data_IF_471759789325
#
_entry.id   IF_471759789325
#
_cell.length_a   1.000
_cell.length_b   1.000
_cell.length_c   1.000
_cell.angle_alpha   90.00
_cell.angle_beta   90.00
_cell.angle_gamma   90.00
#
_symmetry.space_group_name_H-M   'P 1'
#
loop_
_entity.id
_entity.type
_entity.pdbx_description
1 polymer ?
#
# COMPACT_ATOMS: atom_id res chain seq x y z
N UNK A 1 6.65 -7.17 9.39
CA UNK A 1 6.71 -6.24 9.48
C UNK A 1 7.34 -5.58 8.26
N UNK A 2 8.87 -5.77 8.36
CA UNK A 2 9.41 -5.21 6.99
C UNK A 2 8.91 -6.32 5.68
N UNK A 3 8.96 -7.09 5.48
CA UNK A 3 8.40 -7.94 3.91
C UNK A 3 6.90 -7.65 4.16
N UNK A 4 6.08 -6.56 4.43
CA UNK A 4 5.10 -5.85 4.71
C UNK A 4 5.66 -4.59 3.79
N UNK A 5 6.56 -4.02 4.40
CA UNK A 5 6.73 -3.06 3.91
C UNK A 5 7.14 -2.72 2.96
N UNK A 6 8.07 -3.62 2.09
CA UNK A 6 8.41 -4.16 1.13
C UNK A 6 7.50 -4.21 -0.42
N UNK A 7 5.99 -4.96 0.20
CA UNK A 7 5.02 -4.80 -0.78
C UNK A 7 4.65 -3.77 -0.75
N UNK A 8 4.40 -2.81 0.20
CA UNK A 8 3.61 -1.35 0.35
C UNK A 8 5.31 -0.57 -0.77
N UNK A 9 5.87 -0.82 -0.59
CA UNK A 9 7.03 -0.22 -1.86
C UNK A 9 6.70 -0.38 -3.00
N UNK A 10 6.65 -1.67 -3.67
CA UNK A 10 6.87 -2.21 -4.84
C UNK A 10 5.37 -1.75 -5.29
N UNK A 11 4.18 -2.16 -4.72
CA UNK A 11 2.85 -1.78 -5.06
C UNK A 11 2.19 -0.38 -5.46
N UNK A 12 3.33 0.49 -4.17
CA UNK A 12 3.16 2.31 -4.73
C UNK A 12 4.12 2.41 -5.53
N UNK A 13 5.07 2.29 -5.93
CA UNK A 13 6.35 2.32 -6.60
C UNK A 13 5.56 1.74 -8.64
N UNK A 14 4.83 0.87 -8.44
CA UNK A 14 3.77 0.04 -9.86
C UNK A 14 2.87 1.08 -9.84
N UNK A 15 2.06 1.50 -9.33
CA UNK A 15 1.28 2.73 -9.71
C UNK A 15 1.05 4.00 -9.51
N UNK A 16 2.63 4.27 -9.22
CA UNK A 16 2.79 6.18 -9.45
C UNK A 16 2.92 6.65 -10.83
N UNK A 17 2.50 7.93 -10.48
CA UNK A 17 2.41 8.76 -11.88
C UNK A 17 3.73 8.67 -12.06
N UNK A 18 5.00 8.57 -11.53
CA UNK A 18 6.48 8.52 -12.00
C UNK A 18 7.11 6.92 -12.41
N UNK A 19 6.10 6.28 -12.89
CA UNK A 19 6.39 4.72 -13.23
C UNK A 19 6.58 4.94 -14.45
N UNK A 20 7.78 3.75 -14.84
CA UNK A 20 8.44 3.31 -16.00
C UNK A 20 8.24 1.96 -16.33
N UNK A 21 9.06 1.58 -17.60
CA UNK A 21 9.08 0.23 -18.23
C UNK A 21 9.85 -0.37 -17.33
N UNK A 22 10.78 -0.12 -16.90
CA UNK A 22 11.27 -0.33 -15.43
C UNK A 22 11.33 -0.25 -14.29
N UNK A 23 10.57 0.36 -14.01
CA UNK A 23 10.34 0.47 -12.69
C UNK A 23 9.46 -0.69 -12.05
N UNK A 24 8.36 -0.40 -13.06
CA UNK A 24 6.88 -1.42 -13.76
C UNK A 24 8.26 -2.88 -13.25
N UNK A 25 8.75 -3.23 -14.45
CA UNK A 25 9.48 -4.38 -14.43
C UNK A 25 10.09 -4.93 -12.76
N UNK A 26 10.50 -4.30 -12.53
CA UNK A 26 11.20 -4.51 -10.77
C UNK A 26 10.19 -4.79 -9.59
N UNK A 27 8.92 -3.50 -9.73
CA UNK A 27 7.92 -3.74 -9.01
C UNK A 27 7.15 -4.95 -8.78
N UNK A 28 6.74 -5.01 -10.23
CA UNK A 28 6.43 -6.29 -9.88
C UNK A 28 6.94 -7.45 -10.12
N UNK A 29 8.58 -7.05 -10.41
CA UNK A 29 9.25 -9.17 -9.40
C UNK A 29 9.29 -8.78 -7.98
N UNK A 30 8.93 -7.80 -7.26
CA UNK A 30 9.44 -7.81 -6.27
C UNK A 30 7.56 -8.05 -5.40
N UNK A 31 6.58 -7.66 -6.19
CA UNK A 31 5.38 -8.17 -5.60
C UNK A 31 5.21 -9.82 -5.53
N UNK A 32 5.61 -10.68 -6.59
CA UNK A 32 5.37 -11.74 -6.82
C UNK A 32 6.58 -12.56 -5.80
N UNK A 33 7.98 -11.86 -5.67
CA UNK A 33 8.82 -12.61 -4.61
C UNK A 33 7.88 -12.39 -3.20
N UNK A 34 7.34 -11.38 -3.09
CA UNK A 34 6.82 -11.64 -1.85
C UNK A 34 5.58 -12.35 -1.36
N UNK A 35 4.47 -12.45 -2.46
CA UNK A 35 3.28 -13.16 -2.39
C UNK A 35 4.25 -14.82 -2.67
N UNK A 36 5.01 -15.06 -2.77
CA UNK A 36 5.70 -16.31 -2.91
C UNK A 36 6.49 -17.02 -1.86
N UNK A 37 7.24 -16.17 -0.89
CA UNK A 37 8.27 -16.51 0.18
C UNK A 37 8.12 -15.61 1.39
N UNK A 38 6.87 -14.56 0.77
CA UNK A 38 7.17 -13.93 3.30
C UNK A 38 6.80 -14.84 3.72
N UNK A 39 5.35 -15.75 3.59
CA UNK A 39 4.95 -16.83 4.35
C UNK A 39 5.49 -17.42 4.91
N UNK A 40 6.93 -18.10 3.99
CA UNK A 40 7.85 -19.21 4.20
C UNK A 40 8.91 -18.51 4.89
N UNK A 41 9.08 -17.14 4.58
CA UNK A 41 10.08 -16.85 5.31
C UNK A 41 10.31 -16.23 6.73
N UNK A 42 8.60 -16.02 7.42
CA UNK A 42 8.38 -15.48 8.27
C UNK A 42 7.89 -16.90 9.55
N UNK A 43 7.02 -17.88 8.75
CA UNK A 43 6.76 -19.02 9.34
C UNK A 43 7.80 -20.05 9.73
N UNK A 44 8.79 -20.49 8.80
CA UNK A 44 9.65 -21.29 8.55
C UNK A 44 11.34 -20.96 8.28
N UNK A 45 11.50 -19.80 8.28
CA UNK A 45 13.45 -18.67 7.97
C UNK A 45 13.78 -20.03 7.35
N UNK A 46 13.41 -20.56 6.42
CA UNK A 46 14.27 -21.24 5.19
C UNK A 46 15.40 -20.08 4.38
N UNK A 47 16.32 -20.67 4.49
CA UNK A 47 17.75 -19.90 3.90
C UNK A 47 17.12 -19.46 2.43
N UNK A 48 16.03 -20.02 1.24
CA UNK A 48 15.91 -20.02 0.28
C UNK A 48 14.72 -18.68 0.54
N UNK A 49 13.90 -18.44 1.35
CA UNK A 49 12.91 -17.92 1.55
C UNK A 49 13.96 -16.55 1.95
N UNK A 50 14.25 -16.34 2.84
CA UNK A 50 15.15 -15.29 3.34
C UNK A 50 15.58 -14.50 2.26
N UNK A 51 16.56 -15.19 1.29
CA UNK A 51 17.47 -14.84 0.10
C UNK A 51 16.45 -14.24 -0.66
N UNK A 52 15.15 -14.53 -0.58
CA UNK A 52 14.11 -14.27 -1.92
C UNK A 52 13.73 -13.13 -1.38
N UNK A 53 13.55 -12.83 0.36
CA UNK A 53 12.93 -11.68 0.32
C UNK A 53 13.91 -10.32 0.24
N UNK A 54 15.48 -11.09 0.65
CA UNK A 54 16.17 -9.62 0.56
C UNK A 54 16.11 -9.45 -0.83
N UNK A 55 16.13 -9.74 -1.48
CA UNK A 55 16.10 -10.23 -3.38
C UNK A 55 14.78 -8.96 -3.72
N UNK A 56 13.87 -8.99 -2.80
CA UNK A 56 12.54 -8.39 -3.44
C UNK A 56 12.66 -7.03 -2.45
N UNK A 57 13.11 -6.84 -1.38
CA UNK A 57 13.31 -5.68 -0.50
C UNK A 57 14.15 -4.89 -1.61
N UNK A 58 15.68 -5.73 -2.30
CA UNK A 58 16.32 -4.95 -3.16
C UNK A 58 15.76 -4.20 -4.48
N UNK A 59 15.05 -4.83 -4.83
CA UNK A 59 14.33 -4.69 -6.00
C UNK A 59 13.17 -3.83 -6.12
N UNK A 60 12.50 -3.53 -4.45
CA UNK A 60 11.53 -2.67 -3.88
C UNK A 60 12.00 -1.43 -4.43
N UNK A 61 13.54 -1.24 -3.54
CA UNK A 61 14.12 -0.37 -3.16
C UNK A 61 14.74 0.39 -4.95
N UNK A 62 15.09 -0.09 -5.42
CA UNK A 62 15.61 0.29 -7.21
C UNK A 62 13.93 0.81 -7.72
N UNK A 63 13.08 -0.19 -7.94
CA UNK A 63 11.57 0.71 -8.16
C UNK A 63 11.37 2.54 -7.32
N UNK A 64 10.95 1.73 -6.08
CA UNK A 64 10.59 3.35 -5.75
C UNK A 64 11.14 4.44 -5.57
N UNK A 65 13.08 4.07 -5.99
CA UNK A 65 14.45 4.95 -5.84
C UNK A 65 13.58 5.70 -6.83
N UNK A 66 13.59 5.64 -7.92
CA UNK A 66 12.75 5.91 -9.27
C UNK A 66 11.25 6.24 -9.84
N UNK A 67 10.91 5.35 -8.89
CA UNK A 67 9.18 6.18 -9.19
C UNK A 67 8.26 6.89 -8.11
N UNK A 68 9.70 7.18 -6.92
CA UNK A 68 8.69 7.49 -5.81
C UNK A 68 7.43 5.89 -4.99
N UNK A 69 7.01 7.00 -4.22
CA UNK A 69 5.84 6.37 -2.80
C UNK A 69 4.58 7.10 -3.36
N UNK A 70 3.94 6.99 -2.48
CA UNK A 70 2.56 7.54 -2.64
C UNK A 70 1.61 7.79 -1.12
N UNK A 71 -0.04 7.89 -0.96
CA UNK A 71 -0.34 8.17 0.03
C UNK A 71 -0.27 7.04 0.96
N UNK A 72 -0.06 5.42 0.86
CA UNK A 72 0.19 4.67 1.46
C UNK A 72 1.17 5.46 2.81
N UNK A 73 2.78 5.47 2.26
CA UNK A 73 4.16 5.75 2.97
C UNK A 73 3.36 7.18 3.50
N UNK A 74 3.08 8.16 3.03
CA UNK A 74 3.02 9.74 3.44
C UNK A 74 1.81 9.54 4.83
N UNK A 75 1.02 8.71 5.56
CA UNK A 75 0.01 8.15 5.74
C UNK A 75 0.78 7.36 6.68
N UNK A 76 1.62 6.45 6.52
CA UNK A 76 2.32 5.75 7.15
C UNK A 76 3.42 6.52 8.28
N UNK A 77 3.89 7.02 7.37
CA UNK A 77 4.83 8.16 8.37
C UNK A 77 4.52 9.47 9.51
N UNK A 78 3.14 9.77 9.54
CA UNK A 78 2.58 10.48 10.36
C UNK A 78 1.70 9.70 11.33
N UNK A 79 1.22 8.67 11.04
CA UNK A 79 0.81 7.78 11.93
C UNK A 79 2.14 7.01 12.68
N UNK A 80 3.43 6.52 12.28
CA UNK A 80 4.53 5.89 13.10
C UNK A 80 4.97 6.57 13.72
N UNK A 81 5.56 8.31 13.70
CA UNK A 81 5.79 9.11 14.24
C UNK A 81 5.16 9.66 15.40
N UNK A 82 3.64 9.64 15.62
CA UNK A 82 3.01 10.40 16.46
C UNK A 82 2.62 8.69 17.38
N UNK A 83 2.24 8.15 16.83
CA UNK A 83 1.69 6.72 17.80
C UNK A 83 2.84 5.54 18.12
N UNK A 84 3.77 5.82 17.39
CA UNK A 84 4.87 4.71 17.57
C UNK A 84 4.66 3.10 16.80
N UNK A 85 3.73 3.09 16.27
CA UNK A 85 3.43 1.91 15.53
C UNK A 85 4.29 1.75 14.76
N UNK A 86 4.90 0.38 14.67
CA UNK A 86 6.14 -0.55 13.34
C UNK A 86 5.52 0.37 12.16
N UNK A 87 6.54 0.83 10.80
CA UNK A 87 6.52 1.13 9.98
C UNK A 87 5.87 0.24 9.14
N UNK A 88 6.20 -0.84 8.37
CA UNK A 88 5.57 -1.62 8.15
C UNK A 88 4.50 -2.10 8.59
N UNK A 89 4.35 -2.30 9.86
CA UNK A 89 2.72 -2.37 10.15
C UNK A 89 1.87 -1.35 9.62
N UNK A 90 1.99 -0.36 9.97
CA UNK A 90 1.24 0.64 10.01
C UNK A 90 1.27 0.63 8.20
N UNK A 91 1.92 0.56 7.53
CA UNK A 91 2.10 0.37 6.24
C UNK A 91 0.76 -0.88 6.02
N UNK A 92 1.13 -2.22 6.40
CA UNK A 92 -0.19 -2.93 6.19
C UNK A 92 -1.62 -3.01 6.41
N UNK A 93 -1.55 -2.41 7.34
CA UNK A 93 -2.41 -1.81 8.05
C UNK A 93 -3.74 -1.12 6.92
N UNK A 94 -3.00 0.33 6.14
CA UNK A 94 -3.31 1.28 5.21
C UNK A 94 -3.20 0.66 3.56
N UNK A 95 -2.58 0.00 3.25
CA UNK A 95 -2.40 -1.13 1.79
C UNK A 95 -3.83 -1.02 1.37
N UNK A 96 -4.51 -2.06 2.06
CA UNK A 96 -6.04 -2.69 1.16
C UNK A 96 -6.69 -1.38 1.04
N UNK A 97 -6.88 -0.21 2.14
CA UNK A 97 -7.97 0.76 1.93
C UNK A 97 -7.29 1.76 0.83
N UNK A 98 -5.95 2.05 0.78
CA UNK A 98 -5.17 2.72 -0.58
C UNK A 98 -4.91 2.05 -1.81
N UNK A 99 -4.78 1.19 -1.71
CA UNK A 99 -5.10 -0.07 -3.21
C UNK A 99 -6.62 0.48 -3.73
N UNK A 100 -8.21 -0.04 -2.45
CA UNK A 100 -8.85 0.45 -2.61
C UNK A 100 -9.44 1.76 -3.25
N UNK A 101 -8.60 3.06 -2.49
CA UNK A 101 -9.00 4.58 -2.99
C UNK A 101 -8.14 4.65 -4.27
N UNK A 102 -6.73 4.09 -4.46
CA UNK A 102 -6.38 4.92 -5.81
C UNK A 102 -7.05 3.59 -6.86
N UNK A 103 -7.36 2.89 -6.80
CA UNK A 103 -8.14 1.84 -7.69
C UNK A 103 -9.64 2.52 -8.82
N UNK A 104 -9.96 3.35 -7.47
CA UNK A 104 -10.88 3.90 -7.89
C UNK A 104 -11.08 5.12 -9.21
N UNK A 105 -11.83 5.52 -10.10
CA UNK A 105 -11.88 6.21 -11.16
C UNK A 105 -11.80 7.49 -10.88
N UNK A 106 -11.03 8.51 -10.84
CA UNK A 106 -11.16 9.93 -10.75
C UNK A 106 -12.64 10.65 -11.12
N UNK A 107 -13.58 11.07 -10.34
CA UNK A 107 -14.63 11.44 -10.60
C UNK A 107 -14.26 13.30 -10.66
N UNK A 108 -13.67 13.67 -10.38
CA UNK A 108 -13.08 15.30 -9.70
C UNK A 108 -12.30 15.73 -10.82
N UNK A 109 -12.49 16.84 -11.60
CA UNK A 109 -11.04 17.68 -11.88
C UNK A 109 -10.24 17.45 -11.74
N UNK A 110 -8.75 16.82 -12.09
CA UNK A 110 -7.39 16.75 -11.48
C UNK A 110 -6.55 17.26 -12.32
N UNK A 111 -5.80 17.85 -12.10
CA UNK A 111 -5.23 18.30 -12.43
C UNK A 111 -3.91 17.36 -14.13
N UNK A 112 -4.36 18.19 -15.57
CA UNK A 112 -3.09 17.54 -16.37
C UNK A 112 -1.94 17.19 -15.77
N UNK A 113 -1.33 16.14 -16.32
CA UNK A 113 -1.94 14.97 -16.96
C UNK A 113 -2.54 14.00 -16.36
N UNK A 114 -2.56 14.04 -14.87
CA UNK A 114 -3.38 12.97 -14.06
C UNK A 114 -4.09 12.18 -14.50
N UNK A 115 -5.66 12.86 -15.32
CA UNK A 115 -6.70 12.09 -15.69
C UNK A 115 -6.23 11.90 -16.61
N UNK A 116 -5.43 11.85 -17.81
CA UNK A 116 -5.30 11.24 -19.69
C UNK A 116 -4.82 9.89 -18.67
N UNK A 117 -3.81 9.76 -17.92
CA UNK A 117 -2.95 8.93 -17.37
C UNK A 117 -3.14 8.27 -16.46
N UNK A 118 -4.38 8.55 -15.90
CA UNK A 118 -4.74 7.61 -15.04
C UNK A 118 -4.94 6.08 -15.65
N UNK A 119 -4.09 4.75 -14.68
CA UNK A 119 -4.17 3.63 -15.13
C UNK A 119 -4.37 2.64 -13.58
N UNK A 120 -4.44 3.49 -12.50
CA UNK A 120 -3.75 2.19 -11.48
C UNK A 120 -4.89 1.20 -11.34
N UNK A 121 -5.98 1.22 -11.95
CA UNK A 121 -7.34 0.10 -11.51
C UNK A 121 -6.56 -1.18 -12.83
N UNK A 122 -6.43 -0.60 -13.94
CA UNK A 122 -5.60 -1.64 -14.66
C UNK A 122 -4.41 -2.23 -13.79
N UNK A 123 -3.34 -1.35 -13.72
CA UNK A 123 -2.36 -2.15 -12.67
C UNK A 123 -2.75 -3.19 -11.87
N UNK A 124 -3.53 -2.69 -10.84
CA UNK A 124 -4.13 -3.33 -9.57
C UNK A 124 -4.59 -4.89 -10.62
N UNK A 125 -5.15 -4.61 -11.57
CA UNK A 125 -5.65 -6.06 -11.85
C UNK A 125 -4.91 -6.99 -12.86
N UNK A 126 -3.85 -6.34 -13.30
CA UNK A 126 -2.23 -6.84 -13.42
C UNK A 126 -1.56 -7.16 -12.08
N UNK A 127 -1.41 -6.58 -11.16
CA UNK A 127 -1.09 -7.21 -10.10
C UNK A 127 -1.97 -8.34 -9.56
N UNK A 128 -3.45 -8.60 -9.22
CA UNK A 128 -4.05 -9.44 -9.13
C UNK A 128 -3.47 -11.05 -10.13
N UNK A 129 -3.35 -10.82 -11.70
CA UNK A 129 -3.25 -11.85 -12.70
C UNK A 129 -1.70 -11.66 -11.79
N UNK A 130 -0.61 -11.10 -11.81
CA UNK A 130 0.45 -11.83 -11.72
C UNK A 130 0.16 -12.79 -10.21
N UNK A 131 -0.33 -12.70 -9.27
CA UNK A 131 -0.32 -13.39 -7.91
C UNK A 131 -0.92 -14.48 -8.46
N UNK A 132 -1.68 -15.04 -9.68
CA UNK A 132 -2.45 -16.40 -10.06
C UNK A 132 -3.95 -15.86 -9.68
N UNK A 133 -4.46 -14.66 -9.74
CA UNK A 133 -5.96 -14.17 -9.74
C UNK A 133 -6.62 -14.23 -10.45
N UNK A 134 -7.66 -14.07 -11.49
CA UNK A 134 -8.55 -14.02 -12.11
C UNK A 134 -9.68 -13.48 -12.67
N UNK A 135 -8.94 -12.14 -12.28
CA UNK A 135 -10.58 -11.32 -12.29
C UNK A 135 -10.95 -10.58 -13.97
N UNK A 136 -11.83 -10.29 -14.10
CA UNK A 136 -12.55 -10.17 -15.13
C UNK A 136 -12.30 -8.78 -15.44
N UNK A 137 -12.45 -7.85 -14.54
CA UNK A 137 -12.39 -6.25 -14.80
C UNK A 137 -11.23 -5.92 -14.04
N UNK A 138 -11.08 -4.74 -14.38
CA UNK A 138 -10.38 -3.85 -13.46
C UNK A 138 -10.67 -3.48 -12.17
N UNK A 139 -12.50 -3.22 -11.89
CA UNK A 139 -12.47 -2.74 -10.66
C UNK A 139 -12.77 -4.16 -9.80
N UNK A 140 -12.65 -5.66 -10.13
CA UNK A 140 -12.62 -6.89 -9.77
C UNK A 140 -11.13 -7.18 -9.15
N UNK A 141 -10.13 -6.83 -10.54
CA UNK A 141 -9.05 -6.93 -10.01
C UNK A 141 -8.16 -5.99 -8.56
N UNK A 142 -9.10 -4.75 -8.63
CA UNK A 142 -8.49 -3.73 -7.61
C UNK A 142 -9.53 -4.21 -6.29
N UNK A 143 -10.19 -5.03 -5.99
CA UNK A 143 -10.70 -5.64 -4.96
C UNK A 143 -10.21 -7.04 -4.44
N UNK A 144 -9.72 -7.82 -5.89
CA UNK A 144 -9.35 -9.40 -5.19
C UNK A 144 -7.55 -8.98 -5.13
N UNK A 145 -6.76 -8.21 -5.55
CA UNK A 145 -5.28 -7.66 -5.19
C UNK A 145 -5.67 -6.94 -3.61
N UNK A 146 -7.11 -6.34 -2.88
CA UNK A 146 -7.02 -5.73 -1.96
C UNK A 146 -6.58 -6.79 -1.03
N UNK A 147 -8.14 -7.48 -1.27
CA UNK A 147 -8.07 -8.76 -0.21
C UNK A 147 -7.04 -9.79 -0.05
N UNK A 148 -6.20 -9.98 -1.15
CA UNK A 148 -4.89 -10.57 -1.53
C UNK A 148 -4.03 -10.57 -0.65
N UNK A 149 -3.59 -8.94 -0.82
CA UNK A 149 -2.85 -8.41 0.39
C UNK A 149 -3.28 -8.13 2.04
N UNK A 150 -4.63 -7.92 2.11
CA UNK A 150 -4.85 -8.04 3.68
C UNK A 150 -4.47 -9.63 4.09
N UNK A 151 -5.11 -10.71 3.45
CA UNK A 151 -4.99 -11.92 3.56
C UNK A 151 -3.85 -12.86 4.28
N UNK A 152 -2.14 -11.81 3.28
CA UNK A 152 -1.02 -11.84 2.66
C UNK A 152 -0.60 -11.44 4.68
N UNK A 153 -0.77 -10.07 5.16
CA UNK A 153 -1.09 -9.56 6.40
C UNK A 153 -1.08 -10.25 7.38
N UNK A 154 -2.39 -10.96 7.41
CA UNK A 154 -2.73 -11.72 8.43
C UNK A 154 -2.09 -12.89 8.64
N UNK A 155 -1.63 -13.34 7.41
CA UNK A 155 -0.89 -15.00 7.24
C UNK A 155 0.42 -14.67 8.25
N UNK A 156 1.00 -13.44 8.65
CA UNK A 156 2.07 -12.79 9.02
C UNK A 156 1.76 -12.10 10.07
N UNK A 157 0.48 -12.11 10.57
CA UNK A 157 0.40 -11.69 12.03
C UNK A 157 0.48 -9.98 12.17
N UNK A 158 0.05 -9.24 11.01
CA UNK A 158 -0.20 -7.91 10.83
C UNK A 158 -1.78 -8.16 11.26
N UNK A 159 -2.10 -7.30 12.05
CA UNK A 159 -3.60 -7.20 12.69
C UNK A 159 -3.58 -5.66 11.54
N UNK A 160 -4.84 -6.01 11.15
CA UNK A 160 -5.60 -4.48 10.13
C UNK A 160 -6.42 -3.51 10.71
N UNK A 161 -5.89 -3.32 11.71
CA UNK A 161 -6.98 -2.10 12.55
C UNK A 161 -5.33 -1.44 13.60
N UNK A 162 -6.02 -0.42 13.83
CA UNK A 162 -5.43 0.51 14.55
C UNK A 162 -5.64 0.28 16.20
N UNK A 163 -7.25 0.16 16.61
CA UNK A 163 -7.50 -0.23 17.73
C UNK A 163 -7.07 -1.24 18.15
N UNK A 164 -6.28 -2.33 17.80
CA UNK A 164 -5.25 -3.55 18.26
C UNK A 164 -4.19 -3.55 18.59
N UNK A 165 -3.80 -1.52 18.65
CA UNK A 165 -2.20 -1.27 18.79
C UNK A 165 -2.35 -1.14 19.89
N UNK A 166 -3.63 -0.81 20.91
CA UNK A 166 -4.09 -0.20 22.03
C UNK A 166 -4.23 1.83 22.23
N UNK A 167 -4.42 2.38 21.29
CA UNK A 167 -5.03 3.47 20.64
C UNK A 167 -6.43 3.65 20.83
N UNK A 168 -6.94 4.47 22.11
CA UNK A 168 -8.07 5.04 22.16
C UNK A 168 -8.93 5.35 20.90
N UNK A 169 -9.89 5.56 21.23
CA UNK A 169 -10.50 6.00 19.79
C UNK A 169 -11.00 7.51 19.98
N UNK A 170 -11.00 8.03 21.00
CA UNK A 170 -11.09 9.33 21.41
C UNK A 170 -9.56 9.86 20.57
N UNK A 171 -8.31 9.43 21.29
CA UNK A 171 -7.23 9.89 21.13
C UNK A 171 -6.70 9.81 19.47
N UNK A 172 -7.32 8.90 19.12
CA UNK A 172 -7.14 8.43 17.28
C UNK A 172 -7.95 9.61 16.58
N UNK A 173 -9.04 9.91 16.72
CA UNK A 173 -10.03 10.77 15.96
C UNK A 173 -9.60 12.33 16.74
N UNK A 174 -8.85 12.70 17.82
CA UNK A 174 -7.94 13.69 17.88
C UNK A 174 -6.55 14.24 16.99
N UNK A 175 -6.14 12.85 16.53
CA UNK A 175 -4.93 12.95 15.73
C UNK A 175 -5.11 13.19 14.29
N UNK A 176 -6.19 12.19 13.48
CA UNK A 176 -7.04 12.23 12.29
C UNK A 176 -6.74 13.33 11.51
N UNK A 177 -7.01 14.34 11.70
CA UNK A 177 -7.02 15.13 11.36
C UNK A 177 -5.46 16.44 11.00
N UNK A 178 -5.10 16.18 11.59
CA UNK A 178 -3.22 16.85 12.21
C UNK A 178 -2.43 15.59 11.45
N UNK A 179 -2.72 14.44 11.32
CA UNK A 179 -2.39 13.30 10.74
C UNK A 179 -2.55 13.45 9.08
N UNK A 180 -3.74 13.77 8.69
CA UNK A 180 -4.13 14.37 7.35
C UNK A 180 -3.37 15.00 6.53
N UNK A 181 -3.63 16.33 7.24
CA UNK A 181 -3.12 17.61 7.03
C UNK A 181 -1.45 17.08 6.36
N UNK A 182 -0.59 16.48 7.19
CA UNK A 182 0.65 16.48 7.67
C UNK A 182 0.87 15.33 6.32
N UNK A 183 0.56 14.42 6.33
CA UNK A 183 0.36 13.70 4.95
C UNK A 183 0.51 13.84 3.82
N UNK A 184 -0.93 15.02 3.59
CA UNK A 184 -1.05 15.61 2.32
C UNK A 184 -0.07 16.47 1.92
N UNK A 185 1.07 17.04 3.03
CA UNK A 185 2.00 17.40 2.81
C UNK A 185 3.43 16.70 2.46
N UNK A 186 3.30 15.45 2.74
CA UNK A 186 4.40 14.47 2.46
C UNK A 186 4.84 14.37 1.15
N UNK A 187 6.37 14.19 0.97
CA UNK A 187 7.02 13.95 -0.05
C UNK A 187 6.12 13.09 -0.97
N UNK A 188 5.84 12.54 -0.81
CA UNK A 188 5.45 10.83 -1.04
C UNK A 188 3.61 11.04 -2.03
N UNK A 189 3.35 12.18 -0.94
CA UNK A 189 1.84 12.59 -1.97
C UNK A 189 1.33 13.02 -2.95
N UNK A 190 2.74 13.92 -3.63
CA UNK A 190 2.58 14.45 -5.24
C UNK A 190 2.39 13.05 -6.03
N UNK A 191 3.51 11.68 -6.07
CA UNK A 191 3.47 11.01 -6.70
C UNK A 191 2.34 9.68 -6.71
N UNK A 192 1.50 9.95 -5.82
CA UNK A 192 0.11 9.10 -5.62
C UNK A 192 -0.52 9.35 -6.94
N UNK A 193 -1.50 8.28 -7.87
CA UNK A 193 -1.76 8.27 -9.37
C UNK A 193 -3.20 8.71 -9.12
N UNK A 194 -4.18 8.70 -7.75
CA UNK A 194 -5.07 9.64 -7.68
C UNK A 194 -4.96 10.52 -6.43
N UNK A 195 -4.56 11.65 -7.12
CA UNK A 195 -4.33 12.91 -6.15
C UNK A 195 -5.76 12.94 -4.95
N UNK A 196 -4.85 12.46 -3.60
CA UNK A 196 -5.94 12.61 -2.34
C UNK A 196 -6.27 13.73 -2.07
N UNK A 197 -7.77 14.37 -1.34
CA UNK A 197 -7.68 15.56 -0.30
C UNK A 197 -7.15 15.06 1.04
N UNK A 198 -7.30 16.25 1.91
CA UNK A 198 -7.07 15.73 3.56
C UNK A 198 -8.28 14.79 3.70
N UNK A 199 -9.33 15.27 3.05
CA UNK A 199 -11.01 14.45 3.41
C UNK A 199 -10.53 13.11 3.56
N UNK A 200 -9.94 13.37 2.17
CA UNK A 200 -10.43 11.77 1.60
C UNK A 200 -8.94 11.05 2.64
N UNK A 201 -8.31 11.55 3.06
CA UNK A 201 -6.85 10.98 4.03
C UNK A 201 -7.66 10.28 5.30
N UNK A 202 -8.56 11.49 5.90
CA UNK A 202 -9.25 11.96 7.28
C UNK A 202 -10.71 10.55 6.90
N UNK A 203 -10.92 10.39 6.01
CA UNK A 203 -11.75 8.97 5.39
C UNK A 203 -11.26 7.78 6.07
N UNK A 204 -9.95 7.60 5.34
CA UNK A 204 -9.35 6.01 5.10
C UNK A 204 -8.66 6.10 6.98
N UNK A 205 -8.10 7.21 7.46
CA UNK A 205 -7.57 7.12 8.78
C UNK A 205 -8.67 6.72 9.83
N UNK A 206 -9.86 7.17 9.44
CA UNK A 206 -10.94 6.88 10.32
C UNK A 206 -11.75 5.18 10.07
N UNK A 207 -11.47 4.82 8.93
CA UNK A 207 -11.81 3.29 8.09
C UNK A 207 -10.92 2.57 9.05
N UNK A 208 -9.55 2.47 9.27
CA UNK A 208 -8.62 1.91 9.19
C UNK A 208 -8.68 1.51 11.02
N UNK A 209 -9.43 2.30 11.41
CA UNK A 209 -9.63 2.55 13.06
C UNK A 209 -9.78 0.75 13.97
N UNK A 210 -11.32 0.58 13.53
CA UNK A 210 -11.72 -0.75 14.05
C UNK A 210 -12.57 -1.63 12.87
N UNK A 211 -11.43 -1.28 12.21
CA UNK A 211 -11.58 -2.22 10.70
C UNK A 211 -12.00 -3.50 10.88
N UNK A 212 -12.94 -4.22 11.22
CA UNK A 212 -12.72 -6.13 11.09
C UNK A 212 -12.97 -6.30 9.67
N UNK A 213 -12.37 -7.52 9.55
CA UNK A 213 -11.97 -8.21 7.84
C UNK A 213 -13.25 -8.45 8.04
N UNK A 214 -13.87 -8.81 6.96
CA UNK A 214 -14.86 -9.53 6.00
C UNK A 214 -14.44 -10.87 6.16
#
# INVERSE_FOLDING_TARGET
>A
DTGIDVLTHAVEAYVSILASDFTDGWAKQAVKLVFDYLEESVKKGTPIAREKMHNAATIAGMAFANAFLGMNHSLAHKIGGEWHIPHGRTNGILLPHVIRYNGTIPTKLNIWPKIENYKADVKFMELAQLIGLNPKTPAEGVEMFADACEELCHKVGVVSNVESQGISREAWEESVHRIAMNAYEDQCTPANPRMPMVKDMEDILRKIYDYKNK
#
